data_IF_551259684298
#
_entry.id   IF_551259684298
#
_cell.length_a   1.000
_cell.length_b   1.000
_cell.length_c   1.000
_cell.angle_alpha   90.00
_cell.angle_beta   90.00
_cell.angle_gamma   90.00
#
_symmetry.space_group_name_H-M   'P 1'
#
loop_
_entity.id
_entity.type
_entity.pdbx_description
1 polymer ?
#
# COMPACT_ATOMS: atom_id res chain seq x y z
N UNK A 1 -10.42 39.24 40.66
CA UNK A 1 -11.61 39.82 40.09
C UNK A 1 -11.59 39.40 38.49
N UNK A 2 -13.02 39.37 37.83
CA UNK A 2 -13.03 39.44 36.52
C UNK A 2 -13.04 40.21 35.72
N UNK A 3 -11.67 40.17 34.84
CA UNK A 3 -11.62 41.11 33.56
C UNK A 3 -13.07 41.51 33.30
N UNK A 4 -14.28 40.98 32.85
CA UNK A 4 -15.38 41.61 32.39
C UNK A 4 -15.97 42.42 33.71
N UNK A 5 -15.69 42.15 35.00
CA UNK A 5 -16.46 42.59 35.76
C UNK A 5 -15.84 43.94 36.07
N UNK A 6 -14.03 43.90 35.51
CA UNK A 6 -13.01 45.22 35.81
C UNK A 6 -13.38 46.17 34.22
N UNK A 7 -13.93 45.39 33.50
CA UNK A 7 -14.20 46.28 32.58
C UNK A 7 -15.58 46.96 32.47
N UNK A 8 -16.53 46.65 33.36
CA UNK A 8 -18.05 46.81 33.58
C UNK A 8 -17.99 47.81 34.55
N UNK A 9 -16.83 48.03 35.48
CA UNK A 9 -16.68 48.95 37.06
C UNK A 9 -16.00 50.47 35.84
N UNK A 10 -15.02 50.38 34.99
CA UNK A 10 -14.54 51.38 34.13
C UNK A 10 -15.15 51.70 33.30
N UNK A 11 -16.19 51.38 32.53
CA UNK A 11 -17.60 51.80 31.83
C UNK A 11 -18.35 52.48 32.48
N UNK A 12 -18.98 52.25 33.90
CA UNK A 12 -19.39 52.58 34.19
C UNK A 12 -19.51 53.65 34.74
N UNK A 13 -18.21 53.54 34.82
CA UNK A 13 -16.98 55.36 35.82
C UNK A 13 -17.31 55.85 34.71
N UNK A 14 -16.90 56.13 33.85
CA UNK A 14 -16.10 56.81 32.40
C UNK A 14 -17.75 57.91 31.97
N UNK A 15 -17.78 59.34 32.00
CA UNK A 15 -18.65 60.11 32.21
C UNK A 15 -19.11 60.57 30.36
N UNK A 16 -17.72 60.30 29.62
CA UNK A 16 -17.74 60.27 28.03
C UNK A 16 -17.62 59.61 27.18
N UNK A 17 -18.36 59.47 26.14
CA UNK A 17 -18.31 58.67 25.28
C UNK A 17 -16.75 58.29 24.57
N UNK A 18 -16.12 59.36 24.87
CA UNK A 18 -14.59 59.40 24.05
C UNK A 18 -13.66 58.25 25.23
N UNK A 19 -14.29 59.08 26.75
CA UNK A 19 -13.31 58.25 27.62
C UNK A 19 -13.56 56.25 27.76
N UNK A 20 -14.99 56.40 27.48
CA UNK A 20 -15.35 54.95 27.44
C UNK A 20 -14.73 54.49 26.08
N UNK A 21 -14.74 55.04 24.66
CA UNK A 21 -14.32 54.19 23.36
C UNK A 21 -12.53 53.73 24.27
N UNK A 22 -11.84 54.73 24.89
CA UNK A 22 -10.38 54.24 25.16
C UNK A 22 -10.59 53.12 26.13
N UNK A 23 -11.65 52.79 27.28
CA UNK A 23 -11.73 52.35 27.63
C UNK A 23 -11.86 50.42 27.54
N UNK A 24 -12.95 50.78 26.06
CA UNK A 24 -13.08 49.75 25.55
C UNK A 24 -11.92 49.10 24.39
N UNK A 25 -10.64 49.94 23.64
CA UNK A 25 -9.74 50.07 23.08
C UNK A 25 -8.88 49.03 23.92
N UNK A 26 -8.11 49.62 25.02
CA UNK A 26 -7.40 49.14 26.03
C UNK A 26 -7.85 47.95 26.83
N UNK A 27 -9.07 47.38 26.67
CA UNK A 27 -9.71 45.97 27.16
C UNK A 27 -9.61 44.91 26.10
N UNK A 28 -9.61 45.21 24.29
CA UNK A 28 -9.21 44.93 23.46
C UNK A 28 -7.83 44.72 23.09
N UNK A 29 -6.93 45.86 23.69
CA UNK A 29 -5.53 45.51 23.67
C UNK A 29 -5.02 44.42 24.63
N UNK A 30 -5.62 44.23 25.87
CA UNK A 30 -5.43 43.86 26.93
C UNK A 30 -5.99 42.03 26.54
N UNK A 31 -6.54 41.77 26.34
CA UNK A 31 -7.39 40.44 25.43
C UNK A 31 -6.39 39.92 24.20
N UNK A 32 -6.21 40.98 23.39
CA UNK A 32 -5.19 40.81 22.27
C UNK A 32 -3.59 40.02 22.48
N UNK A 33 -3.50 40.61 23.70
CA UNK A 33 -2.26 40.62 24.47
C UNK A 33 -1.94 39.28 25.37
N UNK A 34 -3.66 38.75 26.01
CA UNK A 34 -3.80 37.65 26.48
C UNK A 34 -3.46 36.37 25.43
N UNK A 35 -4.02 36.53 24.47
CA UNK A 35 -4.40 35.68 23.23
C UNK A 35 -4.35 35.68 22.25
N UNK A 36 -2.37 35.65 22.08
CA UNK A 36 -1.96 35.82 20.77
C UNK A 36 -1.92 34.65 19.62
N UNK A 37 -2.46 34.23 20.32
CA UNK A 37 -3.03 32.76 19.20
C UNK A 37 -4.69 32.70 18.87
N UNK A 38 -5.21 33.45 19.47
CA UNK A 38 -6.35 33.89 18.17
C UNK A 38 -5.92 34.32 16.58
N UNK A 39 -4.72 34.82 16.34
CA UNK A 39 -5.09 35.20 15.26
C UNK A 39 -3.97 34.11 14.82
N UNK A 40 -3.02 33.22 15.31
CA UNK A 40 -3.10 31.34 14.19
C UNK A 40 -4.48 30.38 14.65
N UNK A 41 -5.80 30.48 14.75
CA UNK A 41 -6.81 29.69 15.12
C UNK A 41 -6.96 29.98 13.41
N UNK A 42 -7.34 28.43 12.96
CA UNK A 42 -7.80 28.03 11.91
C UNK A 42 -9.40 28.50 11.96
N UNK A 43 -9.57 29.28 11.15
CA UNK A 43 -11.21 29.48 10.52
C UNK A 43 -11.98 28.60 10.29
N UNK A 44 -13.50 28.20 9.98
CA UNK A 44 -14.23 27.17 9.78
C UNK A 44 -13.92 26.98 8.32
N UNK A 45 -13.44 28.63 7.66
CA UNK A 45 -13.37 28.36 6.15
C UNK A 45 -12.24 27.65 5.87
N UNK A 46 -10.74 27.93 7.11
CA UNK A 46 -9.12 26.43 6.54
C UNK A 46 -9.82 25.33 6.88
N UNK A 47 -10.18 25.48 7.85
CA UNK A 47 -10.59 23.72 8.49
C UNK A 47 -11.97 23.59 7.34
N UNK A 48 -12.47 23.70 6.81
CA UNK A 48 -12.90 22.70 5.89
C UNK A 48 -12.58 22.81 4.04
N UNK A 49 -11.41 23.76 3.94
CA UNK A 49 -10.66 23.74 3.01
C UNK A 49 -9.92 22.41 3.06
N UNK A 50 -8.73 22.34 4.25
CA UNK A 50 -8.13 21.38 4.43
C UNK A 50 -8.86 20.06 4.71
N UNK A 51 -10.28 19.91 4.75
CA UNK A 51 -11.40 18.74 5.12
C UNK A 51 -11.41 18.08 3.51
N UNK A 52 -11.25 19.34 2.47
CA UNK A 52 -11.65 19.03 1.08
C UNK A 52 -10.93 18.46 0.22
N UNK A 53 -9.58 19.17 0.72
CA UNK A 53 -8.20 18.92 0.08
C UNK A 53 -7.92 17.21 0.49
N UNK A 54 -8.10 17.07 1.61
CA UNK A 54 -7.64 15.85 2.46
C UNK A 54 -8.65 14.57 2.03
N UNK A 55 -10.20 15.17 1.59
CA UNK A 55 -10.74 14.33 0.72
C UNK A 55 -10.29 13.68 -0.94
N UNK A 56 -9.85 14.84 -1.35
CA UNK A 56 -9.05 14.52 -2.81
C UNK A 56 -8.06 13.79 -2.74
N UNK A 57 -7.21 14.01 -1.40
CA UNK A 57 -5.70 12.79 -1.46
C UNK A 57 -6.45 11.67 -1.44
N UNK A 58 -7.22 11.81 -0.51
CA UNK A 58 -7.51 10.34 -0.13
C UNK A 58 -8.31 9.07 -1.15
N UNK A 59 -8.97 9.94 -2.02
CA UNK A 59 -9.63 9.50 -3.54
C UNK A 59 -8.85 9.13 -3.93
N UNK A 60 -7.48 9.91 -4.01
CA UNK A 60 -6.28 9.61 -5.15
C UNK A 60 -5.84 8.33 -4.60
N UNK A 61 -5.35 8.69 -3.32
CA UNK A 61 -5.08 7.25 -2.89
C UNK A 61 -5.72 6.00 -3.37
N UNK A 62 -6.70 6.14 -2.74
CA UNK A 62 -7.82 4.68 -3.18
C UNK A 62 -7.84 4.50 -4.58
N UNK A 63 -7.52 5.16 -5.66
CA UNK A 63 -7.52 5.38 -7.22
C UNK A 63 -6.14 4.43 -7.35
N UNK A 64 -4.76 4.75 -6.54
CA UNK A 64 -4.12 4.05 -7.06
C UNK A 64 -3.96 3.08 -6.47
N UNK A 65 -4.20 2.98 -5.10
CA UNK A 65 -4.48 1.50 -4.66
C UNK A 65 -5.11 0.56 -5.51
N UNK A 66 -6.11 0.62 -6.12
CA UNK A 66 -7.00 -0.10 -7.33
C UNK A 66 -6.47 -0.06 -8.54
N UNK A 67 -5.32 0.62 -9.09
CA UNK A 67 -4.49 0.67 -10.05
C UNK A 67 -3.92 -0.58 -9.62
N UNK A 68 -2.97 -0.44 -8.52
CA UNK A 68 -1.69 -1.22 -8.39
C UNK A 68 -2.29 -2.75 -8.02
N UNK A 69 -3.27 -3.09 -7.30
CA UNK A 69 -3.97 -3.68 -6.89
C UNK A 69 -4.14 -4.38 -8.75
N UNK A 70 -4.94 -4.16 -9.46
CA UNK A 70 -5.38 -4.74 -10.31
C UNK A 70 -4.09 -5.09 -11.45
N UNK A 71 -3.33 -4.54 -11.20
CA UNK A 71 -1.79 -4.61 -12.02
C UNK A 71 -1.14 -5.97 -11.28
N UNK A 72 -1.43 -6.00 -10.19
CA UNK A 72 -0.72 -6.99 -9.40
C UNK A 72 -1.35 -8.29 -9.72
N UNK A 73 -2.62 -8.39 -9.77
CA UNK A 73 -3.44 -9.55 -10.06
C UNK A 73 -3.22 -9.74 -11.52
N UNK A 74 -3.06 -8.96 -12.29
CA UNK A 74 -2.75 -9.57 -13.65
C UNK A 74 -1.26 -10.28 -13.45
N UNK A 75 -0.13 -9.17 -12.95
CA UNK A 75 1.36 -9.89 -13.07
C UNK A 75 1.32 -11.42 -12.11
N UNK A 76 0.40 -11.86 -11.34
CA UNK A 76 -0.04 -13.24 -10.53
C UNK A 76 -0.61 -13.92 -11.63
N UNK A 77 -1.61 -13.73 -12.32
CA UNK A 77 -1.80 -14.48 -13.29
C UNK A 77 -1.06 -15.01 -14.48
N UNK A 78 -0.21 -13.56 -15.03
CA UNK A 78 0.84 -14.21 -15.93
C UNK A 78 1.83 -14.93 -15.24
N UNK A 79 2.48 -15.13 -14.27
CA UNK A 79 3.30 -15.81 -13.35
C UNK A 79 2.47 -17.15 -13.47
N UNK A 80 1.35 -17.30 -12.87
CA UNK A 80 0.76 -18.12 -12.38
C UNK A 80 0.38 -19.60 -14.06
N UNK A 81 0.33 -18.67 -15.09
CA UNK A 81 0.54 -19.37 -16.23
C UNK A 81 1.65 -19.85 -16.70
N UNK A 82 2.30 -19.24 -16.63
CA UNK A 82 4.02 -19.18 -17.04
C UNK A 82 4.76 -20.43 -16.51
N UNK A 83 4.16 -20.54 -14.88
CA UNK A 83 4.71 -21.61 -14.25
C UNK A 83 3.93 -22.61 -14.69
N UNK A 84 2.61 -22.97 -14.86
CA UNK A 84 1.81 -23.89 -15.60
C UNK A 84 2.58 -24.81 -16.74
N UNK A 85 2.71 -23.67 -18.00
CA UNK A 85 3.30 -23.85 -19.25
C UNK A 85 4.81 -24.57 -18.83
N UNK A 86 5.55 -24.22 -17.81
CA UNK A 86 7.03 -24.56 -17.32
C UNK A 86 6.60 -26.54 -16.74
N UNK A 87 5.98 -26.43 -15.88
CA UNK A 87 5.50 -28.00 -15.59
C UNK A 87 5.17 -28.69 -16.65
N UNK A 88 4.33 -28.15 -17.01
CA UNK A 88 3.82 -28.83 -18.30
C UNK A 88 4.73 -29.59 -19.57
N UNK A 89 5.74 -28.56 -19.57
CA UNK A 89 6.95 -28.85 -20.44
C UNK A 89 7.79 -29.65 -19.94
N UNK A 90 8.25 -29.31 -18.68
CA UNK A 90 9.38 -30.69 -17.71
C UNK A 90 8.62 -31.93 -17.65
N UNK A 91 7.05 -32.02 -17.16
CA UNK A 91 6.63 -32.94 -17.66
C UNK A 91 6.63 -33.95 -18.91
N UNK A 92 6.55 -33.06 -19.83
CA UNK A 92 6.66 -33.75 -21.35
C UNK A 92 8.01 -33.89 -21.12
N UNK A 93 9.34 -33.68 -21.20
CA UNK A 93 10.90 -33.83 -20.87
C UNK A 93 10.86 -34.69 -20.15
N UNK A 94 10.45 -35.66 -19.17
CA UNK A 94 10.56 -36.31 -18.14
C UNK A 94 10.41 -37.10 -18.85
N UNK A 95 8.89 -37.68 -19.46
CA UNK A 95 8.23 -38.54 -19.81
C UNK A 95 9.05 -39.13 -20.99
N UNK A 96 9.57 -38.12 -21.79
CA UNK A 96 10.49 -38.63 -23.24
C UNK A 96 11.63 -39.17 -23.12
N UNK A 97 12.31 -38.05 -21.86
CA UNK A 97 13.84 -38.88 -21.32
C UNK A 97 13.28 -40.07 -21.19
N UNK A 98 12.40 -40.51 -19.75
CA UNK A 98 11.96 -41.89 -19.18
C UNK A 98 11.72 -43.02 -20.60
N UNK A 99 10.93 -42.72 -21.42
CA UNK A 99 11.10 -43.54 -22.50
C UNK A 99 11.97 -43.78 -23.43
N UNK A 100 13.05 -42.81 -23.58
CA UNK A 100 13.78 -43.11 -24.18
C UNK A 100 14.87 -44.12 -23.90
N UNK A 101 15.43 -43.62 -22.54
CA UNK A 101 15.77 -44.46 -21.76
C UNK A 101 15.07 -45.64 -21.39
N UNK A 102 13.92 -46.14 -21.42
CA UNK A 102 13.38 -47.35 -21.37
C UNK A 102 13.80 -48.18 -22.63
N UNK A 103 13.88 -47.56 -23.81
CA UNK A 103 13.42 -48.33 -25.40
C UNK A 103 14.95 -48.69 -24.98
N UNK A 104 16.33 -48.22 -24.53
CA UNK A 104 17.61 -47.89 -24.76
C UNK A 104 17.95 -49.30 -23.46
N UNK A 105 17.10 -49.61 -22.70
CA UNK A 105 17.90 -50.63 -21.33
C UNK A 105 16.70 -51.88 -22.64
N UNK A 106 15.82 -51.63 -22.55
CA UNK A 106 15.05 -53.16 -23.77
C UNK A 106 16.20 -53.14 -24.74
N UNK A 107 16.76 -52.70 -25.41
CA UNK A 107 17.72 -53.25 -26.48
C UNK A 107 18.68 -53.57 -25.73
N UNK A 108 19.43 -53.12 -24.91
CA UNK A 108 20.68 -53.57 -24.39
C UNK A 108 20.19 -55.00 -23.65
N UNK A 109 19.05 -55.44 -22.84
CA UNK A 109 18.89 -56.46 -22.59
C UNK A 109 18.52 -57.65 -23.65
N UNK A 110 17.93 -57.36 -24.71
CA UNK A 110 17.53 -57.92 -25.74
C UNK A 110 19.22 -58.25 -26.41
N UNK A 111 19.97 -57.58 -26.29
CA UNK A 111 21.27 -58.17 -27.04
C UNK A 111 21.95 -58.62 -26.07
N UNK A 112 22.11 -58.54 -24.79
CA UNK A 112 23.01 -59.15 -23.73
C UNK A 112 22.34 -61.06 -23.84
N UNK A 113 20.72 -60.89 -23.81
CA UNK A 113 20.30 -61.88 -23.91
C UNK A 113 21.11 -63.04 -25.37
N UNK A 114 21.28 -62.42 -26.32
CA UNK A 114 21.65 -63.18 -27.93
C UNK A 114 23.03 -63.61 -27.07
N UNK A 115 23.95 -62.62 -26.65
CA UNK A 115 25.20 -62.51 -26.36
C UNK A 115 25.20 -63.67 -25.29
N UNK A 116 24.51 -64.15 -24.28
CA UNK A 116 24.70 -65.17 -23.14
C UNK A 116 24.03 -67.15 -23.91
N UNK A 117 23.16 -66.59 -25.02
CA UNK A 117 22.62 -67.94 -26.01
C UNK A 117 24.00 -68.20 -26.89
N UNK A 118 24.91 -67.35 -27.56
CA UNK A 118 25.83 -67.72 -28.37
C UNK A 118 27.03 -68.06 -27.53
N UNK A 119 27.37 -68.14 -25.76
CA UNK A 119 28.24 -68.42 -24.93
C UNK A 119 27.99 -69.85 -24.83
N UNK A 120 26.58 -69.96 -24.34
CA UNK A 120 26.22 -71.41 -24.24
C UNK A 120 25.98 -72.64 -25.19
N UNK A 121 26.02 -72.34 -26.72
CA UNK A 121 26.37 -72.85 -27.47
C UNK A 121 28.09 -73.09 -27.77
N UNK A 122 29.01 -72.29 -27.33
CA UNK A 122 30.45 -71.93 -27.66
C UNK A 122 31.04 -73.11 -26.81
N UNK A 123 30.48 -72.82 -25.54
CA UNK A 123 31.35 -73.12 -24.01
C UNK A 123 30.26 -74.66 -23.36
N UNK A 124 29.11 -74.82 -23.86
CA UNK A 124 28.25 -76.13 -23.62
C UNK A 124 29.16 -77.24 -24.07
N UNK A 125 28.59 -78.53 -23.25
CA UNK A 125 29.41 -79.99 -23.80
C UNK A 125 28.97 -80.40 -24.66
#
# INVERSE_FOLDING_TARGET
MSAAFDLYTKLKHSSSDEERAEVIAQAFDALEARFPQLNDLATQGHVREAELRLQKEIKGVELQIKEVDARLQKEIKEVDARLQERISQLEVSLHQALAAQTRWLIGGLAILGVVLKLADVLIGP
#
